data_IF_075466196923
#
_entry.id   IF_075466196923
#
_cell.length_a   1.000
_cell.length_b   1.000
_cell.length_c   1.000
_cell.angle_alpha   90.00
_cell.angle_beta   90.00
_cell.angle_gamma   90.00
#
_symmetry.space_group_name_H-M   'P 1'
#
loop_
_entity.id
_entity.type
_entity.pdbx_description
1 polymer ?
#
# COMPACT_ATOMS: atom_id res chain seq x y z
N UNK A 1 12.46 -26.65 2.78
CA UNK A 1 12.71 -25.68 3.19
C UNK A 1 11.10 -24.80 3.31
N UNK A 2 10.27 -24.27 4.11
CA UNK A 2 9.12 -23.49 4.34
C UNK A 2 8.69 -22.32 3.23
N UNK A 3 7.59 -22.54 2.37
CA UNK A 3 7.00 -21.30 1.87
C UNK A 3 7.47 -19.90 2.07
N UNK A 4 7.86 -18.97 1.40
CA UNK A 4 7.63 -17.55 1.44
C UNK A 4 6.88 -16.85 2.01
N UNK A 5 7.14 -16.42 3.17
CA UNK A 5 5.39 -15.45 3.44
C UNK A 5 5.44 -14.40 3.08
N UNK A 6 4.59 -14.06 1.94
CA UNK A 6 3.94 -12.56 1.63
C UNK A 6 3.16 -11.92 1.96
N UNK A 7 2.88 -10.50 2.49
CA UNK A 7 2.10 -9.69 2.52
C UNK A 7 1.89 -8.57 1.61
N UNK A 8 0.68 -8.35 1.38
CA UNK A 8 0.40 -6.93 1.04
C UNK A 8 -0.61 -6.28 1.80
N UNK A 9 -0.39 -4.54 1.40
CA UNK A 9 -1.03 -3.72 2.49
C UNK A 9 -1.70 -2.55 1.22
N UNK A 10 -3.04 -2.17 1.56
CA UNK A 10 -3.32 -0.96 1.33
C UNK A 10 -3.32 0.44 2.43
N UNK A 11 -2.52 1.99 1.61
CA UNK A 11 -2.93 2.91 2.16
C UNK A 11 -3.96 3.47 1.47
N UNK A 12 -3.55 4.75 1.46
CA UNK A 12 -4.41 5.74 0.73
C UNK A 12 -4.19 5.69 -1.27
N UNK A 13 -4.41 4.67 -1.67
CA UNK A 13 -4.04 3.94 -2.70
C UNK A 13 -5.55 3.59 -3.18
N UNK A 14 -5.42 3.18 -4.94
CA UNK A 14 -6.88 3.09 -5.65
C UNK A 14 -7.33 1.86 -5.74
N UNK A 15 -6.37 0.50 -5.12
CA UNK A 15 -6.35 -0.60 -5.33
C UNK A 15 -5.89 -1.39 -6.54
N UNK A 16 -5.49 -0.73 -7.40
CA UNK A 16 -4.75 -0.93 -9.07
C UNK A 16 -3.74 -1.79 -9.07
N UNK A 17 -2.67 -1.13 -7.59
CA UNK A 17 -1.76 -2.13 -8.11
C UNK A 17 -1.75 -3.48 -7.67
N UNK A 18 -3.01 -3.71 -6.63
CA UNK A 18 -3.26 -5.14 -6.34
C UNK A 18 -3.78 -5.90 -7.43
N UNK A 19 -5.01 -5.17 -8.47
CA UNK A 19 -5.35 -5.01 -9.38
C UNK A 19 -4.20 -5.79 -10.60
N UNK A 20 -3.36 -5.21 -10.53
CA UNK A 20 -2.25 -5.59 -11.58
C UNK A 20 -1.07 -6.48 -11.17
N UNK A 21 -1.31 -6.61 -9.72
CA UNK A 21 -0.71 -7.85 -9.36
C UNK A 21 -1.39 -9.51 -9.35
N UNK A 22 -3.36 -9.25 -9.63
CA UNK A 22 -3.75 -10.05 -9.72
C UNK A 22 -3.76 -10.63 -11.29
N UNK A 23 -3.59 -9.20 -12.34
CA UNK A 23 -2.95 -9.77 -13.88
C UNK A 23 -1.71 -10.82 -14.05
N UNK A 24 -1.44 -11.27 -12.85
CA UNK A 24 -0.73 -12.30 -12.76
C UNK A 24 -0.67 -13.72 -13.63
N UNK A 25 -2.03 -13.81 -13.53
CA UNK A 25 -3.05 -14.63 -14.35
C UNK A 25 -2.63 -16.51 -13.75
N UNK A 26 -2.27 -17.17 -14.66
CA UNK A 26 -1.86 -18.45 -13.90
C UNK A 26 -0.68 -18.56 -13.39
N UNK A 27 0.39 -17.36 -13.45
CA UNK A 27 1.59 -17.22 -12.52
C UNK A 27 1.54 -16.77 -11.29
N UNK A 28 -0.18 -16.87 -10.72
CA UNK A 28 -0.32 -16.67 -9.64
C UNK A 28 -0.72 -17.88 -9.00
N UNK A 29 -0.85 -19.05 -9.70
CA UNK A 29 -0.57 -20.56 -9.16
C UNK A 29 0.44 -21.03 -8.96
N UNK A 30 1.25 -20.63 -9.87
CA UNK A 30 2.70 -20.98 -9.58
C UNK A 30 3.72 -20.19 -8.91
N UNK A 31 2.86 -18.71 -8.11
CA UNK A 31 3.08 -18.40 -7.07
C UNK A 31 2.95 -19.05 -5.54
N UNK A 32 1.60 -19.54 -5.68
CA UNK A 32 1.27 -20.37 -4.53
C UNK A 32 1.68 -21.80 -4.60
N UNK A 33 2.67 -22.10 -5.23
CA UNK A 33 3.62 -23.22 -4.98
C UNK A 33 4.45 -23.18 -4.25
N UNK A 34 4.94 -21.69 -4.04
CA UNK A 34 6.33 -21.89 -3.61
C UNK A 34 6.57 -20.72 -2.24
N UNK A 35 4.85 -19.68 -2.49
CA UNK A 35 4.71 -18.42 -1.62
C UNK A 35 3.21 -18.49 -0.83
N UNK A 36 3.36 -18.35 0.66
CA UNK A 36 2.16 -18.04 1.06
C UNK A 36 1.82 -16.42 1.18
N UNK A 37 0.44 -16.39 1.06
CA UNK A 37 0.12 -15.13 1.10
C UNK A 37 -0.76 -14.82 2.06
N UNK A 38 0.09 -14.42 3.16
CA UNK A 38 -0.77 -14.04 4.62
C UNK A 38 -1.11 -12.73 5.12
N UNK A 39 -1.13 -11.84 5.35
CA UNK A 39 -1.83 -10.62 5.24
C UNK A 39 -2.14 -9.75 4.41
N UNK A 40 -3.28 -9.86 3.33
CA UNK A 40 -3.83 -9.18 2.05
C UNK A 40 -5.41 -8.68 2.38
N UNK A 41 -5.46 -7.25 1.80
CA UNK A 41 -6.73 -7.45 1.66
C UNK A 41 -7.26 -8.23 1.20
N UNK A 42 -6.87 -9.03 0.30
CA UNK A 42 -7.62 -10.41 -0.10
C UNK A 42 -7.32 -11.32 0.38
N UNK A 43 -7.43 -11.41 1.70
CA UNK A 43 -7.33 -12.68 2.73
C UNK A 43 -7.97 -12.48 3.98
N UNK A 44 -8.22 -13.23 4.54
CA UNK A 44 -9.00 -13.09 5.75
C UNK A 44 -8.05 -12.75 6.90
N UNK A 45 -6.89 -12.31 6.78
CA UNK A 45 -5.72 -11.63 7.98
C UNK A 45 -6.72 -10.32 8.18
N UNK A 46 -7.07 -10.16 9.67
CA UNK A 46 -7.86 -9.03 9.99
C UNK A 46 -6.37 -8.23 10.61
N UNK A 47 -6.02 -6.91 9.00
CA UNK A 47 -5.12 -5.87 8.91
C UNK A 47 -6.31 -4.65 8.43
N UNK A 48 -7.70 -4.56 8.85
CA UNK A 48 -8.28 -3.58 8.92
C UNK A 48 -9.62 -3.24 9.43
N UNK A 49 -9.41 -3.94 10.70
CA UNK A 49 -10.32 -3.92 11.83
C UNK A 49 -9.76 -2.75 12.54
N UNK A 50 -10.62 -1.67 13.14
CA UNK A 50 -10.59 -0.66 14.66
C UNK A 50 -8.83 -0.58 14.89
N UNK A 51 -8.19 0.27 15.43
CA UNK A 51 -6.46 -0.02 15.80
C UNK A 51 -5.98 -0.71 17.04
N UNK A 52 -7.11 -1.30 17.79
CA UNK A 52 -6.96 -2.14 19.15
C UNK A 52 -6.65 -3.48 18.59
N UNK A 53 -7.04 -3.70 17.37
CA UNK A 53 -6.97 -5.59 16.89
C UNK A 53 -5.55 -5.56 15.85
N UNK A 54 -4.87 -4.43 15.53
CA UNK A 54 -4.11 -4.54 15.05
C UNK A 54 -3.10 -5.26 15.22
N UNK A 55 -2.39 -5.42 16.37
CA UNK A 55 -1.58 -6.59 17.12
C UNK A 55 -1.29 -8.02 15.85
N UNK A 56 -2.16 -8.40 15.17
CA UNK A 56 -1.87 -9.36 14.48
C UNK A 56 -1.19 -9.54 13.42
N UNK A 57 -0.87 -8.71 12.27
CA UNK A 57 -0.22 -8.34 11.81
C UNK A 57 1.10 -10.06 11.78
N UNK A 58 1.28 -11.08 10.42
CA UNK A 58 1.89 -11.86 10.99
C UNK A 58 3.58 -11.14 10.10
N UNK A 59 4.74 -11.96 11.13
CA UNK A 59 5.89 -11.73 10.40
C UNK A 59 6.00 -12.38 8.98
N UNK A 60 6.49 -11.85 7.61
CA UNK A 60 6.53 -12.08 6.56
C UNK A 60 7.68 -11.80 6.16
N UNK A 61 8.35 -12.65 5.09
CA UNK A 61 9.60 -12.24 4.36
C UNK A 61 9.39 -11.34 3.48
N UNK A 62 8.65 -10.66 2.89
CA UNK A 62 8.19 -9.86 1.87
C UNK A 62 6.99 -8.98 2.30
N UNK A 63 7.21 -7.66 2.26
CA UNK A 63 5.16 -6.78 1.71
C UNK A 63 5.56 -5.60 1.11
N UNK A 64 4.56 -5.91 0.07
CA UNK A 64 4.11 -5.18 -1.08
C UNK A 64 3.31 -4.26 -0.25
N UNK A 65 3.76 -3.08 -0.57
CA UNK A 65 2.77 -1.77 0.34
C UNK A 65 2.38 -0.63 -0.83
N UNK A 66 0.98 -0.69 -1.26
CA UNK A 66 0.09 -0.01 -2.16
C UNK A 66 -0.42 1.18 -1.10
N UNK A 67 -0.19 2.28 -1.89
CA UNK A 67 -0.67 3.89 -1.57
C UNK A 67 0.27 4.41 -0.34
N UNK A 68 -0.50 6.00 -0.79
CA UNK A 68 0.58 6.93 -0.07
C UNK A 68 -0.18 6.93 1.41
N UNK A 69 0.69 7.70 2.17
CA UNK A 69 -0.19 8.04 4.15
C UNK A 69 -0.51 9.30 3.53
N UNK A 70 -1.70 8.89 4.17
CA UNK A 70 -2.98 10.27 4.18
C UNK A 70 -3.82 10.22 5.26
N UNK A 71 -3.49 9.31 6.36
CA UNK A 71 -4.38 9.40 7.49
C UNK A 71 -3.25 9.08 8.69
N UNK A 72 -3.90 9.07 10.04
CA UNK A 72 -3.09 8.56 10.85
C UNK A 72 -3.26 7.25 11.10
N UNK A 73 -4.20 6.45 10.81
CA UNK A 73 -4.07 4.68 10.51
C UNK A 73 -3.27 4.67 9.77
N UNK A 74 -3.23 4.71 8.70
CA UNK A 74 -2.15 4.64 7.37
C UNK A 74 -1.01 4.61 8.14
N UNK A 75 -0.49 5.81 8.56
CA UNK A 75 0.95 5.95 9.46
C UNK A 75 1.23 4.53 10.57
N UNK A 76 0.12 4.18 11.55
CA UNK A 76 0.57 2.88 12.55
C UNK A 76 0.28 1.53 11.66
N UNK A 77 -0.42 1.54 10.93
CA UNK A 77 -0.49 0.04 9.44
C UNK A 77 1.16 0.25 9.07
N UNK A 78 1.48 1.33 8.52
CA UNK A 78 2.62 0.93 7.92
C UNK A 78 3.63 1.17 8.56
N UNK A 79 3.45 1.26 10.32
CA UNK A 79 4.69 1.13 11.15
C UNK A 79 4.63 -0.02 11.52
N UNK A 80 4.09 -0.58 11.75
CA UNK A 80 3.58 -2.09 12.49
C UNK A 80 3.84 -2.99 11.57
N UNK A 81 4.02 -3.02 9.89
CA UNK A 81 3.88 -3.80 9.04
C UNK A 81 5.51 -3.83 8.30
N UNK A 82 6.56 -2.25 8.52
CA UNK A 82 7.70 -2.44 8.78
C UNK A 82 8.11 -3.69 9.92
N UNK A 83 7.90 -3.28 10.85
CA UNK A 83 8.33 -4.03 12.14
C UNK A 83 8.35 -5.73 11.48
N UNK A 84 7.36 -5.68 11.34
CA UNK A 84 6.76 -7.42 10.82
C UNK A 84 7.12 -7.55 9.22
N UNK A 85 7.64 -6.72 8.69
CA UNK A 85 8.85 -7.23 7.64
C UNK A 85 9.85 -7.40 7.08
N UNK A 86 10.58 -8.79 6.62
CA UNK A 86 12.11 -8.25 6.18
C UNK A 86 12.06 -7.48 5.19
N UNK A 87 11.73 -7.89 4.12
CA UNK A 87 11.95 -7.05 3.14
C UNK A 87 9.92 -5.85 3.48
N UNK A 88 10.75 -4.79 2.95
CA UNK A 88 9.06 -3.92 2.54
C UNK A 88 9.40 -2.89 0.88
N UNK A 89 8.58 -3.33 0.07
CA UNK A 89 8.68 -2.93 -1.19
C UNK A 89 7.45 -1.87 -1.27
N UNK A 90 7.87 -0.27 -1.83
CA UNK A 90 6.82 0.91 -2.25
C UNK A 90 6.33 0.05 -3.39
N UNK A 91 4.96 -0.35 -3.47
CA UNK A 91 4.01 -0.59 -4.49
C UNK A 91 3.42 0.09 -5.19
N UNK A 92 4.07 1.01 -6.49
CA UNK A 92 3.41 1.69 -7.48
C UNK A 92 3.40 3.11 -6.76
N UNK A 93 3.07 3.85 -7.94
CA UNK A 93 3.99 5.21 -7.34
C UNK A 93 3.12 6.16 -6.55
N UNK A 94 2.37 5.65 -6.15
CA UNK A 94 1.28 6.52 -5.18
C UNK A 94 2.14 6.02 -3.98
N UNK A 95 2.96 5.09 -3.23
CA UNK A 95 3.67 4.49 -2.73
C UNK A 95 4.60 4.56 -2.62
N UNK A 96 5.73 4.97 -3.57
CA UNK A 96 6.71 5.57 -4.29
C UNK A 96 6.91 7.31 -4.13
N UNK A 97 6.07 7.86 -4.98
CA UNK A 97 5.89 9.56 -4.42
C UNK A 97 4.68 10.15 -3.85
N UNK A 98 3.78 9.78 -3.91
CA UNK A 98 2.85 10.02 -3.19
C UNK A 98 1.45 9.96 -4.50
N UNK A 99 1.98 10.05 -5.67
CA UNK A 99 1.10 10.48 -6.74
C UNK A 99 -0.51 11.16 -6.77
N UNK A 100 -1.41 10.86 -7.24
CA UNK A 100 -3.19 11.33 -7.28
C UNK A 100 -3.12 12.00 -6.28
N UNK A 101 -3.20 10.97 -5.47
CA UNK A 101 -3.30 11.51 -3.42
C UNK A 101 -2.76 12.84 -3.38
N UNK A 102 -1.63 12.68 -3.74
CA UNK A 102 -0.34 13.55 -3.16
C UNK A 102 -0.92 15.43 -3.99
N UNK A 103 -2.06 15.66 -5.00
CA UNK A 103 -2.43 16.70 -5.41
C UNK A 103 -3.29 17.83 -4.51
N UNK A 104 -3.88 17.14 -3.13
CA UNK A 104 -4.38 16.98 -2.22
C UNK A 104 -3.33 18.45 -1.70
N UNK A 105 -1.80 18.11 -1.62
CA UNK A 105 -1.00 18.78 -0.64
C UNK A 105 -1.15 20.33 -1.43
N UNK A 106 -1.24 20.84 -2.40
CA UNK A 106 -2.13 22.20 -3.07
C UNK A 106 -3.19 22.95 -2.02
N UNK A 107 -3.89 22.20 -1.30
CA UNK A 107 -5.09 22.78 -0.43
C UNK A 107 -4.57 22.46 0.81
N UNK A 108 -5.53 23.27 1.83
CA UNK A 108 -5.35 23.40 3.54
C UNK A 108 -6.84 21.82 3.60
N UNK A 109 -6.64 20.39 4.28
CA UNK A 109 -7.33 19.68 5.04
C UNK A 109 -8.67 20.41 5.15
N UNK A 110 -8.81 21.23 5.90
CA UNK A 110 -10.09 21.96 5.92
C UNK A 110 -11.11 22.23 4.69
N UNK A 111 -10.50 23.06 4.02
CA UNK A 111 -10.65 23.40 2.25
C UNK A 111 -10.72 22.07 1.56
N UNK A 112 -10.66 21.08 1.49
CA UNK A 112 -11.06 20.22 0.99
C UNK A 112 -12.24 19.32 1.57
N UNK A 113 -11.71 19.28 2.93
CA UNK A 113 -13.48 18.89 3.32
C UNK A 113 -14.41 19.64 3.74
N UNK A 114 -14.90 21.21 3.29
CA UNK A 114 -15.30 22.16 3.45
C UNK A 114 -16.19 21.54 2.12
N UNK A 115 -15.38 21.50 0.78
CA UNK A 115 -15.73 21.73 -0.47
C UNK A 115 -16.48 20.54 -0.82
N UNK A 116 -16.21 18.84 -0.07
CA UNK A 116 -16.71 18.07 -0.20
C UNK A 116 -18.08 17.94 0.42
N UNK A 117 -17.75 17.69 1.94
CA UNK A 117 -19.09 17.77 2.79
C UNK A 117 -19.79 18.22 3.03
N UNK A 118 -19.69 20.03 2.70
CA UNK A 118 -21.01 21.02 3.26
C UNK A 118 -20.63 21.88 1.97
N UNK A 119 -19.88 22.36 1.18
CA UNK A 119 -20.61 23.62 -0.19
C UNK A 119 -21.03 22.23 -0.84
N UNK A 120 -20.34 21.42 -1.68
CA UNK A 120 -20.69 20.29 -2.58
C UNK A 120 -21.70 19.21 -1.97
N UNK A 121 -21.99 19.17 -0.96
CA UNK A 121 -22.86 18.10 -0.70
C UNK A 121 -24.44 18.26 -0.40
N UNK A 122 -25.30 17.28 -1.13
CA UNK A 122 -26.64 17.42 -1.95
C UNK A 122 -27.80 17.11 -0.28
N UNK A 123 -27.04 16.69 0.62
CA UNK A 123 -27.94 16.05 2.20
C UNK A 123 -26.57 15.83 3.11
N UNK A 124 -26.95 16.05 4.08
CA UNK A 124 -26.57 15.75 5.62
C UNK A 124 -25.02 16.70 5.49
N UNK A 125 -25.24 18.00 5.11
CA UNK A 125 -23.82 18.68 5.70
C UNK A 125 -23.25 19.24 6.75
N UNK A 126 -22.44 18.13 6.90
CA UNK A 126 -21.43 18.15 8.13
C UNK A 126 -19.89 17.74 7.67
N UNK A 127 -19.24 18.23 8.26
CA UNK A 127 -18.07 17.30 8.30
C UNK A 127 -17.84 16.16 8.91
N UNK A 128 -17.45 14.49 8.89
CA UNK A 128 -17.56 13.53 9.75
C UNK A 128 -16.71 13.87 10.95
N UNK A 129 -16.89 13.94 11.68
CA UNK A 129 -16.28 14.28 13.78
C UNK A 129 -16.34 13.00 14.23
N UNK A 130 -16.34 11.93 14.53
CA UNK A 130 -16.41 10.91 14.97
C UNK A 130 -14.91 9.63 14.80
N UNK A 131 -14.08 10.67 15.45
CA UNK A 131 -13.02 9.91 15.79
C UNK A 131 -12.28 8.69 16.18
N UNK A 132 -13.68 7.90 17.05
CA UNK A 132 -13.39 6.80 16.80
C UNK A 132 -13.48 5.40 15.84
N UNK A 133 -13.95 6.19 14.88
CA UNK A 133 -14.29 5.55 13.36
C UNK A 133 -13.26 5.70 12.52
N UNK A 134 -13.33 7.42 12.01
CA UNK A 134 -12.84 7.84 11.32
C UNK A 134 -11.47 8.57 11.66
N UNK A 135 -10.30 7.78 11.22
CA UNK A 135 -8.81 8.68 11.25
C UNK A 135 -8.73 9.86 10.58
N UNK A 136 -7.77 10.49 11.33
CA UNK A 136 -7.43 12.22 11.34
C UNK A 136 -7.22 11.91 10.33
N UNK A 137 -7.02 12.68 9.09
CA UNK A 137 -6.22 13.27 7.73
C UNK A 137 -4.52 13.64 8.16
N UNK A 138 -3.95 13.15 7.80
CA UNK A 138 -2.89 14.07 7.97
C UNK A 138 -2.83 15.33 7.09
N UNK A 139 -2.35 16.43 7.48
CA UNK A 139 -1.73 18.02 6.95
C UNK A 139 -1.05 17.71 5.36
N UNK A 140 -0.28 16.74 5.24
CA UNK A 140 0.20 16.36 3.80
C UNK A 140 0.11 15.18 3.76
N UNK A 141 -0.12 14.57 2.37
CA UNK A 141 0.04 13.47 1.85
C UNK A 141 1.53 13.08 1.19
N UNK A 142 1.93 12.28 2.09
CA UNK A 142 3.37 11.30 2.13
C UNK A 142 3.74 10.30 1.30
N UNK A 143 4.83 10.06 0.69
CA UNK A 143 5.28 8.90 0.05
C UNK A 143 5.54 7.71 1.33
N UNK A 144 5.45 6.72 1.40
CA UNK A 144 5.95 5.50 2.56
C UNK A 144 7.37 5.56 2.50
N UNK A 145 8.36 6.00 2.08
CA UNK A 145 9.31 6.21 2.84
C UNK A 145 9.96 6.94 3.64
N UNK A 146 8.79 8.35 3.37
CA UNK A 146 9.02 9.49 4.82
C UNK A 146 8.87 9.00 5.97
N UNK A 147 7.62 7.87 6.01
CA UNK A 147 7.80 7.59 7.27
C UNK A 147 8.14 6.19 7.96
N UNK A 148 8.55 5.33 7.25
CA UNK A 148 9.68 3.85 7.17
C UNK A 148 10.87 3.67 6.34
N UNK A 149 11.60 2.79 6.48
CA UNK A 149 12.30 2.73 5.58
C UNK A 149 12.02 1.44 4.48
N UNK A 150 12.20 1.89 3.41
CA UNK A 150 11.82 1.00 2.12
C UNK A 150 13.01 0.01 1.37
N UNK A 151 12.88 -1.02 1.37
CA UNK A 151 13.91 -1.92 1.12
C UNK A 151 14.04 -1.67 -0.77
N UNK A 152 12.98 -1.82 -1.42
CA UNK A 152 12.92 -1.86 -2.75
C UNK A 152 11.58 -0.58 -3.37
N UNK A 153 11.58 0.23 -4.36
CA UNK A 153 10.65 0.94 -5.13
C UNK A 153 10.43 0.26 -6.42
N UNK A 154 8.93 0.00 -6.33
CA UNK A 154 8.32 -0.92 -7.97
C UNK A 154 7.97 0.29 -8.30
N UNK A 155 7.98 1.36 -8.84
CA UNK A 155 7.08 1.67 -9.98
C UNK A 155 6.26 1.88 -10.49
N UNK A 156 5.13 2.76 -11.28
CA UNK A 156 4.15 2.53 -11.87
C UNK A 156 2.52 2.60 -11.41
N UNK A 157 1.90 3.22 -12.17
CA UNK A 157 0.41 3.45 -11.58
C UNK A 157 -0.51 2.86 -12.50
N UNK A 158 -0.89 1.48 -12.79
CA UNK A 158 -0.20 0.61 -11.99
C UNK A 158 1.44 -0.04 -12.22
N UNK A 159 2.33 -0.70 -11.44
CA UNK A 159 3.48 -1.32 -11.71
C UNK A 159 3.14 -2.19 -12.94
N UNK A 160 3.80 -2.80 -13.89
CA UNK A 160 3.34 -3.69 -15.44
C UNK A 160 3.07 -4.74 -14.11
N UNK A 161 2.09 -5.81 -14.35
CA UNK A 161 2.19 -7.43 -14.34
C UNK A 161 3.56 -8.18 -14.49
N UNK A 162 4.43 -8.17 -15.26
CA UNK A 162 5.53 -8.48 -15.54
C UNK A 162 6.93 -7.94 -14.62
N UNK A 163 6.74 -6.84 -14.39
CA UNK A 163 7.72 -5.94 -13.39
C UNK A 163 7.54 -6.47 -12.04
N UNK A 164 6.00 -6.83 -11.57
CA UNK A 164 5.97 -7.25 -10.33
C UNK A 164 6.09 -8.81 -10.22
N UNK A 165 6.03 -10.14 -11.65
CA UNK A 165 6.32 -11.22 -11.49
C UNK A 165 8.04 -10.87 -11.55
N UNK A 166 8.87 -10.45 -12.00
CA UNK A 166 10.14 -10.17 -12.02
C UNK A 166 10.98 -9.97 -10.68
N UNK A 167 10.01 -8.74 -9.98
CA UNK A 167 10.70 -8.27 -8.69
C UNK A 167 10.17 -9.50 -7.81
N UNK A 168 9.39 -10.15 -7.56
CA UNK A 168 8.83 -11.39 -6.73
C UNK A 168 9.66 -12.51 -6.98
N UNK A 169 10.23 -13.43 -8.16
CA UNK A 169 10.99 -14.17 -8.65
C UNK A 169 12.27 -13.85 -8.26
N UNK A 170 12.72 -12.53 -8.46
CA UNK A 170 14.15 -12.15 -8.21
C UNK A 170 14.24 -12.58 -6.22
N UNK A 171 13.16 -11.35 -5.71
CA UNK A 171 13.39 -12.04 -3.95
C UNK A 171 13.08 -13.70 -3.44
N UNK A 172 12.27 -14.34 -4.63
CA UNK A 172 11.98 -15.73 -3.90
C UNK A 172 13.50 -16.32 -3.84
N UNK A 173 14.54 -16.19 -5.05
CA UNK A 173 15.50 -16.68 -5.56
C UNK A 173 16.53 -16.29 -4.95
N UNK A 174 16.28 -15.04 -3.80
CA UNK A 174 17.31 -14.57 -2.93
C UNK A 174 18.15 -13.93 -3.49
N UNK A 175 17.99 -13.18 -5.02
CA UNK A 175 18.91 -12.14 -5.46
C UNK A 175 17.73 -10.78 -5.36
N UNK A 176 18.91 -10.01 -5.45
CA UNK A 176 18.31 -8.61 -5.72
C UNK A 176 17.90 -8.11 -6.88
N UNK A 177 16.39 -7.35 -7.37
CA UNK A 177 15.83 -7.00 -8.42
C UNK A 177 16.59 -5.57 -9.28
N UNK A 178 17.19 -5.95 -10.09
CA UNK A 178 18.09 -5.01 -11.17
C UNK A 178 16.94 -4.74 -12.07
N UNK A 179 16.30 -3.59 -11.58
CA UNK A 179 15.60 -2.40 -12.62
C UNK A 179 16.08 -1.73 -13.73
N UNK A 180 16.01 -2.32 -14.90
CA UNK A 180 16.36 -1.43 -15.89
C UNK A 180 15.34 -0.80 -16.71
N UNK A 181 15.75 -0.03 -17.68
CA UNK A 181 14.45 1.33 -18.00
C UNK A 181 13.50 0.25 -18.81
N UNK A 182 13.65 -0.67 -18.70
CA UNK A 182 12.25 -1.07 -19.32
C UNK A 182 11.80 -2.05 -18.09
N UNK A 183 11.06 -1.73 -17.27
CA UNK A 183 10.67 -2.19 -15.69
C UNK A 183 10.08 -0.73 -15.31
N UNK A 184 11.01 0.11 -15.63
CA UNK A 184 10.70 1.68 -14.88
C UNK A 184 9.58 2.34 -16.07
N UNK A 185 8.41 2.14 -15.32
CA UNK A 185 6.82 2.93 -15.38
C UNK A 185 6.78 3.84 -14.97
N UNK A 186 6.08 4.96 -15.45
CA UNK A 186 5.71 6.13 -14.17
C UNK A 186 4.34 6.30 -14.63
N UNK A 187 3.09 7.05 -13.97
CA UNK A 187 1.92 7.16 -14.50
C UNK A 187 1.45 7.93 -13.69
#
# INVERSE_FOLDING_TARGET
MGKVRIGTVWLGGCSGCHMSFLDLDERLIELAQVAEIMSSPITDWKLHTPVKEYQNYPEVDITLVEGAVVNTDNVEVLKLVRERSKILIAFGDCAVTGNVPAYRNLFKVNDVLNAVYLEKANYNQQIPSDRNVIPRLLDKVVPISHVVKVDYFLPGCPPPADSIWYTIKCLLEGKQPEFTREHYRYG
#
